data_IF_955349351133
#
_entry.id   IF_955349351133
#
_cell.length_a   1.000
_cell.length_b   1.000
_cell.length_c   1.000
_cell.angle_alpha   90.00
_cell.angle_beta   90.00
_cell.angle_gamma   90.00
#
_symmetry.space_group_name_H-M   'P 1'
#
loop_
_entity.id
_entity.type
_entity.pdbx_description
1 polymer ?
#
# COMPACT_ATOMS: atom_id res chain seq x y z
N UNK A 1 -14.84 -10.15 13.93
CA UNK A 1 -13.79 -10.02 12.92
C UNK A 1 -14.67 -10.50 11.48
N UNK A 2 -14.71 -9.53 11.07
CA UNK A 2 -15.29 -9.75 9.71
C UNK A 2 -14.41 -9.61 8.08
N UNK A 3 -14.40 -10.57 7.30
CA UNK A 3 -13.79 -10.01 6.31
C UNK A 3 -14.22 -8.77 4.76
N UNK A 4 -13.53 -7.64 4.94
CA UNK A 4 -14.60 -6.96 4.26
C UNK A 4 -13.94 -6.81 2.85
N UNK A 5 -12.91 -6.82 2.09
CA UNK A 5 -12.08 -7.32 0.69
C UNK A 5 -11.64 -8.89 0.74
N UNK A 6 -12.06 -9.47 -0.34
CA UNK A 6 -10.76 -10.37 -0.46
C UNK A 6 -10.49 -10.25 -1.80
N UNK A 7 -9.09 -9.66 -1.75
CA UNK A 7 -8.52 -10.04 -3.28
C UNK A 7 -7.57 -11.06 -3.46
N UNK A 8 -7.36 -11.85 -5.00
CA UNK A 8 -7.36 -12.76 -4.93
C UNK A 8 -6.02 -12.49 -6.54
N UNK A 9 -5.05 -12.97 -6.22
CA UNK A 9 -4.25 -12.79 -7.89
C UNK A 9 -3.97 -14.15 -8.11
N UNK A 10 -4.37 -14.92 -9.63
CA UNK A 10 -3.87 -16.40 -9.84
C UNK A 10 -3.57 -16.13 -11.35
N UNK A 11 -2.47 -16.17 -11.49
CA UNK A 11 -1.70 -16.15 -12.92
C UNK A 11 -2.12 -15.26 -13.30
N UNK A 12 -1.82 -14.31 -12.97
CA UNK A 12 -2.11 -12.62 -12.97
C UNK A 12 -3.17 -11.88 -13.25
N UNK A 13 -4.13 -13.11 -12.91
CA UNK A 13 -5.80 -12.39 -12.78
C UNK A 13 -6.11 -12.00 -11.52
N UNK A 14 -6.40 -10.40 -11.31
CA UNK A 14 -7.13 -10.41 -10.30
C UNK A 14 -8.68 -10.45 -10.40
N UNK A 15 -8.90 -10.63 -9.15
CA UNK A 15 -10.01 -11.13 -8.37
C UNK A 15 -10.38 -10.65 -7.06
N UNK A 16 -11.38 -9.08 -7.13
CA UNK A 16 -11.72 -8.40 -6.02
C UNK A 16 -13.20 -9.01 -5.45
N UNK A 17 -13.37 -8.86 -4.46
CA UNK A 17 -14.68 -9.57 -3.54
C UNK A 17 -14.62 -7.88 -2.67
N UNK A 18 -15.80 -7.23 -2.84
CA UNK A 18 -16.00 -6.11 -1.28
C UNK A 18 -17.24 -6.23 -0.92
N UNK A 19 -17.34 -5.72 0.17
CA UNK A 19 -18.24 -5.03 0.91
C UNK A 19 -18.29 -3.74 1.50
N UNK A 20 -19.37 -3.23 2.20
CA UNK A 20 -18.85 -1.47 2.85
C UNK A 20 -18.19 -1.99 4.07
N UNK A 21 -17.52 -0.36 3.86
CA UNK A 21 -16.39 -0.25 4.68
C UNK A 21 -16.31 1.25 5.22
N UNK A 22 -16.27 1.48 6.76
CA UNK A 22 -15.82 2.76 7.10
C UNK A 22 -14.32 3.55 6.17
N UNK A 23 -14.96 4.69 4.99
CA UNK A 23 -13.77 5.08 4.71
C UNK A 23 -12.51 5.86 5.04
N UNK A 24 -13.03 6.80 6.48
CA UNK A 24 -12.01 7.17 7.19
C UNK A 24 -11.66 6.71 7.83
N UNK A 25 -12.06 5.75 8.51
CA UNK A 25 -11.34 4.48 9.06
C UNK A 25 -10.12 3.48 8.47
N UNK A 26 -10.80 3.26 7.18
CA UNK A 26 -10.28 2.45 6.55
C UNK A 26 -8.73 3.47 5.80
N UNK A 27 -8.70 4.47 5.72
CA UNK A 27 -7.78 5.23 5.54
C UNK A 27 -7.03 5.56 6.23
N UNK A 28 -7.29 5.95 7.76
CA UNK A 28 -6.13 6.25 8.71
C UNK A 28 -5.53 4.62 8.88
N UNK A 29 -5.95 3.33 9.01
CA UNK A 29 -5.73 2.06 9.02
C UNK A 29 -4.87 1.81 7.75
N UNK A 30 -4.84 1.93 6.74
CA UNK A 30 -3.67 1.86 5.23
C UNK A 30 -2.82 2.65 5.43
N UNK A 31 -3.29 4.02 6.01
CA UNK A 31 -1.96 5.16 5.94
C UNK A 31 -1.01 4.60 7.03
N UNK A 32 -1.37 4.47 7.92
CA UNK A 32 -0.38 3.48 8.90
C UNK A 32 0.22 2.18 8.76
N UNK A 33 -0.75 1.30 7.76
CA UNK A 33 0.43 -0.08 7.33
C UNK A 33 0.59 0.47 6.81
N UNK A 34 0.93 1.90 5.39
CA UNK A 34 2.06 1.92 5.09
C UNK A 34 3.36 2.37 5.51
N UNK A 35 3.03 3.50 6.58
CA UNK A 35 3.99 4.08 6.81
C UNK A 35 4.89 2.95 8.20
N UNK A 36 4.20 1.90 8.76
CA UNK A 36 5.16 1.03 9.34
C UNK A 36 5.86 -0.18 7.81
N UNK A 37 5.73 -0.05 7.17
CA UNK A 37 6.27 -0.80 5.74
C UNK A 37 7.96 0.26 5.83
N UNK A 38 8.19 1.68 5.94
CA UNK A 38 8.87 2.33 6.21
C UNK A 38 9.79 2.38 7.04
N UNK A 39 8.99 1.50 8.41
CA UNK A 39 9.76 2.07 9.62
C UNK A 39 10.69 0.64 10.47
N UNK A 40 10.32 -0.90 9.95
CA UNK A 40 10.28 -1.64 10.56
C UNK A 40 11.41 -3.13 9.46
N UNK A 41 11.71 -2.75 8.60
CA UNK A 41 12.54 -3.71 7.29
C UNK A 41 13.44 -3.05 6.43
N UNK A 42 14.39 -4.05 7.12
CA UNK A 42 15.93 -3.19 6.24
C UNK A 42 15.71 -3.25 5.00
N UNK A 43 15.16 -4.65 4.59
CA UNK A 43 14.94 -4.68 2.87
C UNK A 43 13.76 -4.32 2.11
N UNK A 44 13.00 -3.18 2.98
CA UNK A 44 12.26 -2.30 2.03
C UNK A 44 12.88 -0.66 2.18
N UNK A 45 13.69 -0.44 1.32
CA UNK A 45 14.22 0.69 0.50
C UNK A 45 12.76 1.18 0.45
N UNK A 46 12.55 2.52 0.98
CA UNK A 46 11.41 3.94 0.81
C UNK A 46 11.69 3.62 -0.77
N UNK A 47 12.78 3.95 -1.34
CA UNK A 47 13.03 4.17 -2.80
C UNK A 47 12.48 3.56 -3.49
N UNK A 48 11.98 1.85 -3.29
CA UNK A 48 11.56 1.05 -4.22
C UNK A 48 9.58 0.87 -3.77
N UNK A 49 9.78 0.85 -2.66
CA UNK A 49 7.94 1.87 -2.37
C UNK A 49 7.56 2.30 -2.85
N UNK A 50 8.02 3.83 -3.03
CA UNK A 50 7.66 5.06 -3.69
C UNK A 50 7.91 4.63 -5.10
N UNK A 51 8.55 4.06 -5.81
CA UNK A 51 8.81 4.27 -7.25
C UNK A 51 7.77 3.17 -7.66
N UNK A 52 7.71 1.42 -7.09
CA UNK A 52 6.65 0.69 -7.26
C UNK A 52 5.35 0.90 -7.22
N UNK A 53 4.77 1.73 -6.18
CA UNK A 53 3.55 2.89 -6.12
C UNK A 53 3.55 3.92 -7.12
N UNK A 54 4.59 4.46 -7.72
CA UNK A 54 4.39 5.77 -8.46
C UNK A 54 4.10 5.02 -10.22
N UNK A 55 4.38 3.69 -10.21
CA UNK A 55 4.37 2.79 -11.35
C UNK A 55 3.21 2.27 -11.15
N UNK A 56 2.41 1.86 -10.09
CA UNK A 56 1.17 1.36 -10.59
C UNK A 56 -0.19 2.24 -10.53
N UNK A 57 0.21 3.53 -9.54
CA UNK A 57 -0.36 4.59 -9.80
C UNK A 57 -0.36 5.23 -11.29
N UNK A 58 0.42 4.97 -12.22
CA UNK A 58 0.65 5.74 -13.60
C UNK A 58 0.20 4.60 -14.31
N UNK A 59 0.19 3.12 -14.05
CA UNK A 59 -0.53 1.97 -14.84
C UNK A 59 -2.09 2.30 -14.53
N UNK A 60 -2.55 2.39 -13.53
CA UNK A 60 -4.21 2.33 -13.18
C UNK A 60 -4.73 3.99 -13.50
N UNK A 61 -4.14 5.09 -13.93
CA UNK A 61 -4.14 6.38 -14.36
C UNK A 61 -4.80 6.24 -15.78
N UNK A 62 -4.10 4.88 -16.39
CA UNK A 62 -4.13 4.87 -17.68
C UNK A 62 -4.73 3.96 -18.40
N UNK A 63 -5.11 2.86 -17.64
CA UNK A 63 -5.83 1.78 -18.20
C UNK A 63 -6.97 1.03 -17.25
N UNK A 64 -7.13 1.92 -15.72
CA UNK A 64 -7.92 1.37 -14.72
C UNK A 64 -8.01 -0.11 -14.22
N UNK A 65 -7.14 -0.63 -14.71
CA UNK A 65 -7.26 -2.29 -14.49
C UNK A 65 -5.53 -2.31 -13.88
N UNK A 66 -5.44 -3.19 -12.67
CA UNK A 66 -4.23 -3.20 -11.96
C UNK A 66 -3.58 -4.50 -12.63
N UNK A 67 -4.17 -5.50 -13.33
CA UNK A 67 -3.63 -6.67 -14.60
C UNK A 67 -2.65 -6.23 -15.17
N UNK A 68 -2.81 -5.26 -15.84
CA UNK A 68 -1.84 -4.11 -16.75
C UNK A 68 -0.75 -3.79 -16.19
N UNK A 69 -0.92 -3.62 -14.72
CA UNK A 69 0.57 -3.32 -14.01
C UNK A 69 1.34 -4.50 -13.83
N UNK A 70 1.02 -5.70 -13.64
CA UNK A 70 1.43 -6.87 -13.46
C UNK A 70 1.85 -7.46 -14.68
N UNK A 71 1.75 -7.63 -15.71
CA UNK A 71 1.71 -7.64 -17.28
C UNK A 71 3.03 -6.50 -17.56
N UNK A 72 2.93 -5.34 -17.78
CA UNK A 72 3.61 -4.15 -17.70
C UNK A 72 5.21 -4.02 -17.03
N UNK A 73 5.01 -4.25 -15.83
CA UNK A 73 6.10 -4.53 -14.87
C UNK A 73 6.59 -5.76 -14.53
N UNK A 74 6.20 -6.92 -15.72
CA UNK A 74 7.00 -8.19 -15.85
C UNK A 74 6.80 -9.05 -14.31
N UNK A 75 5.74 -8.40 -13.64
CA UNK A 75 5.54 -9.14 -12.36
C UNK A 75 4.69 -10.65 -11.97
N UNK A 76 5.37 -11.14 -11.92
CA UNK A 76 5.05 -12.48 -12.24
C UNK A 76 4.23 -12.85 -10.85
N UNK A 77 3.00 -12.69 -10.72
CA UNK A 77 2.38 -13.38 -9.47
C UNK A 77 1.88 -14.84 -9.90
N UNK A 78 2.12 -15.57 -9.43
CA UNK A 78 1.78 -16.82 -9.67
C UNK A 78 0.50 -17.37 -8.53
N UNK A 79 0.47 -17.03 -7.63
CA UNK A 79 -0.64 -17.03 -6.45
C UNK A 79 -0.58 -15.56 -5.46
N UNK A 80 -1.64 -14.86 -5.30
CA UNK A 80 -1.69 -14.11 -4.21
C UNK A 80 -3.10 -14.14 -3.42
N UNK A 81 -3.27 -14.19 -2.44
CA UNK A 81 -4.38 -14.24 -1.26
C UNK A 81 -4.31 -13.60 -0.19
N UNK A 82 -4.93 -12.30 -0.20
CA UNK A 82 -5.05 -11.26 0.84
C UNK A 82 -6.54 -11.06 1.33
N UNK A 83 -6.64 -10.55 2.60
CA UNK A 83 -7.98 -10.27 3.07
C UNK A 83 -8.18 -9.32 3.87
N UNK A 84 -8.18 -8.38 3.58
CA UNK A 84 -8.76 -6.81 4.61
C UNK A 84 -9.62 -7.40 5.62
N UNK A 85 -9.53 -6.98 6.96
CA UNK A 85 -10.55 -7.85 7.91
C UNK A 85 -10.62 -6.83 8.74
N UNK A 86 -12.03 -6.63 9.09
CA UNK A 86 -12.39 -5.26 9.73
C UNK A 86 -12.66 -6.47 11.36
N UNK A 87 -12.24 -5.51 12.13
CA UNK A 87 -12.71 -6.25 13.86
C UNK A 87 -13.81 -5.74 14.44
N UNK A 88 -13.74 -5.90 15.62
CA UNK A 88 -15.07 -5.51 16.59
C UNK A 88 -14.59 -3.87 16.82
N UNK A 89 -14.10 -3.23 16.78
CA UNK A 89 -13.82 -1.99 16.99
C UNK A 89 -13.53 -0.99 15.63
N UNK A 90 -13.74 -1.66 14.37
CA UNK A 90 -13.20 -1.36 13.55
C UNK A 90 -12.37 -0.83 12.67
N UNK A 91 -11.42 -1.46 13.45
CA UNK A 91 -9.32 -1.11 12.58
C UNK A 91 -9.59 -2.71 11.16
N UNK A 92 -9.08 -2.04 10.22
CA UNK A 92 -9.01 -2.89 9.38
C UNK A 92 -7.21 -3.51 9.22
N UNK A 93 -6.87 -4.62 8.58
CA UNK A 93 -6.09 -5.19 8.75
C UNK A 93 -6.01 -6.17 7.47
N UNK A 94 -4.75 -6.09 7.17
CA UNK A 94 -4.44 -7.15 6.31
C UNK A 94 -3.56 -8.15 6.66
N UNK A 95 -4.61 -9.51 5.86
CA UNK A 95 -3.99 -10.74 6.16
C UNK A 95 -3.64 -11.36 4.90
N UNK A 96 -2.76 -12.23 5.20
CA UNK A 96 -2.35 -13.16 4.03
C UNK A 96 -2.11 -14.74 3.86
N UNK A 97 -2.46 -15.14 3.30
CA UNK A 97 -2.27 -16.40 3.25
C UNK A 97 -0.93 -17.10 3.18
N UNK A 98 0.19 -15.96 2.44
CA UNK A 98 1.04 -16.55 2.78
C UNK A 98 2.29 -14.85 2.67
N UNK A 99 3.19 -15.04 3.27
CA UNK A 99 4.35 -13.54 3.44
C UNK A 99 4.53 -12.91 2.10
N UNK A 100 3.64 -11.76 1.51
CA UNK A 100 4.13 -11.27 1.02
C UNK A 100 5.17 -10.62 0.19
N UNK A 101 6.14 -10.69 -1.14
CA UNK A 101 6.77 -9.86 -1.34
C UNK A 101 6.30 -8.08 -1.79
N UNK A 102 7.21 -7.47 -1.07
CA UNK A 102 6.86 -5.82 -1.56
C UNK A 102 6.37 -5.40 -2.53
N UNK A 103 6.15 -5.88 -4.05
CA UNK A 103 5.35 -5.42 -4.71
C UNK A 103 4.18 -6.14 -4.86
N UNK A 104 3.78 -7.89 -4.40
CA UNK A 104 2.84 -8.19 -4.02
C UNK A 104 1.33 -7.05 -3.33
N UNK A 105 2.58 -6.83 -2.18
CA UNK A 105 1.98 -6.21 -1.39
C UNK A 105 1.59 -4.36 -1.78
N UNK A 106 2.64 -4.02 -2.25
CA UNK A 106 1.86 -2.76 -3.28
C UNK A 106 0.85 -3.04 -4.14
N UNK A 107 0.61 -3.68 -5.03
CA UNK A 107 -0.53 -4.52 -5.77
C UNK A 107 -1.88 -4.95 -4.62
N UNK A 108 -1.64 -5.29 -3.65
CA UNK A 108 -2.79 -5.39 -2.47
C UNK A 108 -3.39 -3.87 -2.36
N UNK A 109 -2.52 -3.06 -1.60
CA UNK A 109 -2.57 -1.57 -1.36
C UNK A 109 -3.52 -1.07 -2.51
N UNK A 110 -2.44 -0.74 -3.17
CA UNK A 110 -3.01 -0.28 -4.95
C UNK A 110 -4.31 -0.61 -5.51
N UNK A 111 -4.87 -2.13 -5.04
CA UNK A 111 -6.30 -2.67 -4.98
C UNK A 111 -7.07 -1.82 -4.37
N UNK A 112 -6.75 -1.94 -3.39
CA UNK A 112 -7.63 -1.43 -2.03
C UNK A 112 -7.84 0.08 -2.08
N UNK A 113 -6.90 1.08 -2.62
CA UNK A 113 -7.08 2.31 -2.44
C UNK A 113 -7.78 3.02 -3.81
N UNK A 114 -7.81 2.09 -4.90
CA UNK A 114 -8.38 1.76 -6.19
C UNK A 114 -9.93 1.56 -5.86
N UNK A 115 -10.05 0.88 -5.43
CA UNK A 115 -11.73 0.15 -5.11
C UNK A 115 -12.11 1.15 -4.09
N UNK A 116 -11.67 1.57 -3.23
CA UNK A 116 -12.33 2.47 -2.43
C UNK A 116 -12.56 3.99 -2.33
N UNK A 117 -11.03 4.56 -3.03
CA UNK A 117 -11.06 5.72 -2.91
C UNK A 117 -11.39 6.74 -4.25
N UNK A 118 -11.38 7.66 -4.22
CA UNK A 118 -11.60 7.99 -5.54
C UNK A 118 -10.13 8.92 -5.88
N UNK A 119 -9.47 9.63 -7.01
CA UNK A 119 -8.72 9.57 -7.66
C UNK A 119 -7.20 10.31 -6.84
N UNK A 120 -8.52 11.95 -6.46
CA UNK A 120 -7.78 12.96 -5.88
C UNK A 120 -7.95 12.69 -4.43
N UNK A 121 -8.80 11.39 -3.65
CA UNK A 121 -8.25 10.69 -2.29
C UNK A 121 -7.38 10.14 -2.16
N UNK A 122 -6.81 9.76 -3.04
CA UNK A 122 -5.63 8.40 -2.99
C UNK A 122 -4.32 9.60 -3.64
N UNK A 123 -4.69 10.61 -4.41
CA UNK A 123 -3.55 11.66 -4.33
C UNK A 123 -3.08 12.63 -3.12
N UNK A 124 -4.42 12.79 -2.19
CA UNK A 124 -3.78 13.23 -1.07
C UNK A 124 -3.42 12.51 0.32
N UNK A 125 -3.71 10.82 0.39
CA UNK A 125 -3.45 9.90 1.29
C UNK A 125 -2.10 9.76 0.60
N UNK A 126 -1.25 10.02 -0.63
CA UNK A 126 0.20 9.98 -0.93
C UNK A 126 0.68 11.44 -0.64
N UNK A 127 0.45 12.38 -0.87
CA UNK A 127 0.99 13.95 -0.42
C UNK A 127 0.91 13.71 1.35
N UNK A 128 0.05 13.35 2.00
CA UNK A 128 0.33 13.40 3.33
C UNK A 128 1.59 12.14 3.90
N UNK A 129 1.37 11.45 3.00
CA UNK A 129 2.32 10.12 3.24
C UNK A 129 3.69 10.83 3.43
N UNK A 130 3.91 11.38 2.18
CA UNK A 130 5.38 12.00 1.60
C UNK A 130 5.64 13.09 2.16
N UNK A 131 4.76 13.63 2.60
CA UNK A 131 4.88 14.79 3.43
C UNK A 131 5.46 14.61 4.73
N UNK A 132 4.86 13.92 5.79
CA UNK A 132 5.50 13.16 7.45
C UNK A 132 6.67 12.40 6.59
N UNK A 133 7.08 11.69 5.98
CA UNK A 133 8.45 10.81 5.08
C UNK A 133 9.40 11.71 5.53
N UNK A 134 9.23 12.97 4.66
CA UNK A 134 9.98 13.90 4.50
C UNK A 134 10.58 14.72 5.30
N UNK A 135 9.79 15.05 6.54
CA UNK A 135 9.53 15.77 7.34
C UNK A 135 10.61 14.65 8.53
N UNK A 136 10.13 13.28 8.45
CA UNK A 136 10.94 12.33 8.84
C UNK A 136 12.67 12.39 8.98
N UNK A 137 12.90 12.35 7.43
CA UNK A 137 14.23 12.41 7.23
C UNK A 137 14.40 13.66 7.11
N UNK A 138 14.51 14.92 7.14
CA UNK A 138 15.02 15.89 8.20
C UNK A 138 14.98 16.20 8.79
N UNK A 139 14.41 15.72 10.00
CA UNK A 139 14.79 15.28 11.52
C UNK A 139 15.87 14.85 11.54
N UNK A 140 15.80 13.62 10.95
CA UNK A 140 17.09 12.60 11.40
C UNK A 140 18.24 12.86 10.64
N UNK A 141 18.12 14.36 10.10
CA UNK A 141 19.03 14.41 9.44
C UNK A 141 19.53 15.47 10.10
N UNK A 142 18.85 16.58 10.77
CA UNK A 142 19.41 17.34 11.58
C UNK A 142 19.95 17.12 12.82
N UNK A 143 19.43 15.90 13.43
CA UNK A 143 20.00 15.22 14.90
C UNK A 143 21.22 14.13 14.33
N UNK A 144 21.20 14.04 13.09
CA UNK A 144 22.85 13.15 12.93
C UNK A 144 23.79 14.06 12.75
N UNK A 145 23.79 15.65 12.31
CA UNK A 145 24.50 16.56 12.14
C UNK A 145 24.71 17.33 13.46
N UNK A 146 23.65 17.08 14.45
CA UNK A 146 24.17 17.63 15.93
C UNK A 146 24.57 16.19 16.57
N UNK A 147 24.65 15.71 16.30
CA UNK A 147 25.41 14.39 16.72
C UNK A 147 27.12 14.63 16.49
N UNK A 148 27.35 14.42 15.52
CA UNK A 148 28.16 14.62 14.64
C UNK A 148 29.24 16.04 15.07
N UNK A 149 28.88 17.16 15.24
CA UNK A 149 29.55 18.18 15.49
C UNK A 149 29.76 18.08 17.14
N UNK A 150 29.43 17.17 17.86
CA UNK A 150 29.74 16.79 19.14
C UNK A 150 31.32 15.53 19.35
#
# INVERSE_FOLDING_TARGET
MRVVTSIEVIQNRLCVKMDDVNKKRLFDDLYHEVFLLFGYDEDFNVDIFLKGFEDVMAVMKVTGMLEDFCQLKNVQVMYLKAELVEDNVRTYSLKYDQKPRLTEHIVVLGTLLYSYFHHDEIAEFFGLLFHDIIEIIDQMDQDAFLKGNM
#
